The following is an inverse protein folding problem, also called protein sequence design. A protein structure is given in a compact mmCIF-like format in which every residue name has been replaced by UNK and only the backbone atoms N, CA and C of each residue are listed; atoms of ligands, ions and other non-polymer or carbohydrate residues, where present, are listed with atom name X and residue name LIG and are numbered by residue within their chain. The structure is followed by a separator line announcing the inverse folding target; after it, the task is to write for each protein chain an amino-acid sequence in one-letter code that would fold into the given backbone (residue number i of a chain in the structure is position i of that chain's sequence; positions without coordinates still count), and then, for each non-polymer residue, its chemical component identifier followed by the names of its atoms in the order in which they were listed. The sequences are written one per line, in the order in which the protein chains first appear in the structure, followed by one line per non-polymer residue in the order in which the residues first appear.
data_IF_569103749994
#
_entry.id   IF_569103749994
#
_cell.length_a   1.000
_cell.length_b   1.000
_cell.length_c   1.000
_cell.angle_alpha   90.00
_cell.angle_beta   90.00
_cell.angle_gamma   90.00
#
_symmetry.space_group_name_H-M   'P 1'
#
loop_
_entity.id
_entity.type
_entity.pdbx_description
1 polymer ?
#
# COMPACT_ATOMS: atom_id res chain seq x y z
N UNK A 1 -6.21 4.21 11.36
CA UNK A 1 -5.56 4.60 9.81
C UNK A 1 -4.76 6.22 10.94
N UNK A 2 -4.11 6.87 9.97
CA UNK A 2 -3.06 8.28 10.84
C UNK A 2 -4.13 9.27 10.44
N UNK A 3 -4.35 10.08 11.07
CA UNK A 3 -4.56 11.25 10.96
C UNK A 3 -3.50 12.24 10.25
N UNK A 4 -4.39 13.41 9.83
CA UNK A 4 -3.58 14.03 8.69
C UNK A 4 -3.16 15.16 10.02
N UNK A 5 -2.07 15.80 9.54
CA UNK A 5 -1.41 16.62 11.19
C UNK A 5 -2.04 17.92 11.12
N UNK A 6 -1.57 19.09 11.93
CA UNK A 6 -2.19 19.96 12.01
C UNK A 6 -1.64 20.97 11.21
N UNK A 7 -0.53 21.13 10.15
CA UNK A 7 -0.33 21.59 9.23
C UNK A 7 -0.30 21.16 7.61
N UNK A 8 -1.34 19.77 7.71
CA UNK A 8 -2.37 19.29 6.65
C UNK A 8 -3.01 20.04 6.56
N UNK A 9 -4.06 19.96 7.64
CA UNK A 9 -5.19 20.95 8.06
C UNK A 9 -5.50 21.89 7.69
N UNK A 10 -4.22 23.28 8.10
CA UNK A 10 -4.45 24.42 7.99
C UNK A 10 -3.73 24.07 6.43
N UNK A 11 -3.00 23.91 5.69
CA UNK A 11 -2.65 24.00 4.06
C UNK A 11 -3.99 23.56 3.38
N UNK A 12 -4.65 22.81 3.75
CA UNK A 12 -6.14 22.56 2.78
C UNK A 12 -7.20 23.65 3.53
N UNK A 13 -7.16 24.12 4.40
CA UNK A 13 -7.80 25.10 4.84
C UNK A 13 -7.72 26.12 4.07
N UNK A 14 -6.38 26.84 4.16
CA UNK A 14 -5.59 27.67 3.12
C UNK A 14 -6.11 27.79 1.49
N UNK A 15 -6.59 26.49 1.30
CA UNK A 15 -6.99 26.23 -0.12
C UNK A 15 -8.16 26.14 -0.33
N UNK A 16 -9.44 25.45 0.68
CA UNK A 16 -10.49 25.46 0.67
C UNK A 16 -11.42 26.70 0.19
N UNK A 17 -10.57 28.12 0.80
CA UNK A 17 -11.16 29.10 1.09
C UNK A 17 -11.40 29.66 2.23
N UNK A 18 -11.82 30.93 2.26
CA UNK A 18 -11.77 31.59 3.52
C UNK A 18 -12.70 31.47 4.55
N UNK A 19 -14.20 30.39 4.38
CA UNK A 19 -15.02 30.11 5.39
C UNK A 19 -14.69 28.29 5.86
N UNK A 20 -13.35 28.35 5.19
CA UNK A 20 -13.62 26.56 5.62
C UNK A 20 -11.93 26.73 6.76
N UNK A 21 -12.28 26.47 8.18
CA UNK A 21 -11.24 26.54 9.07
C UNK A 21 -10.55 25.07 8.95
N UNK A 22 -9.12 25.02 9.85
CA UNK A 22 -8.73 23.80 10.30
C UNK A 22 -9.38 22.86 10.84
N UNK A 23 -9.65 23.45 12.11
CA UNK A 23 -10.94 23.01 13.34
C UNK A 23 -12.07 21.91 12.41
N UNK A 24 -12.54 22.88 11.19
CA UNK A 24 -14.24 22.67 11.14
C UNK A 24 -13.59 21.35 10.23
N UNK A 25 -12.56 21.25 9.59
CA UNK A 25 -12.20 20.10 8.70
C UNK A 25 -11.46 18.75 9.52
N UNK A 26 -10.88 18.95 10.63
CA UNK A 26 -10.36 17.84 11.77
C UNK A 26 -11.84 17.01 12.19
N UNK A 27 -13.03 18.11 12.29
CA UNK A 27 -13.95 17.65 13.00
C UNK A 27 -15.10 17.02 12.05
N UNK A 28 -15.19 17.55 10.70
CA UNK A 28 -16.42 17.32 9.72
C UNK A 28 -15.49 16.36 8.45
N UNK A 29 -15.58 14.70 8.67
CA UNK A 29 -14.97 13.96 7.78
C UNK A 29 -15.60 14.34 6.41
N UNK A 30 -16.91 14.44 6.01
CA UNK A 30 -17.67 14.67 4.94
C UNK A 30 -16.73 16.30 4.21
N UNK A 31 -16.81 17.13 5.18
CA UNK A 31 -15.69 18.45 4.66
C UNK A 31 -14.66 18.45 4.01
N UNK A 32 -13.96 17.41 4.87
CA UNK A 32 -12.43 16.63 4.60
C UNK A 32 -12.54 16.27 2.94
N UNK A 33 -13.59 15.10 3.15
CA UNK A 33 -13.68 14.98 1.77
C UNK A 33 -14.05 15.56 0.47
N UNK A 34 -14.45 16.03 0.54
CA UNK A 34 -15.19 17.18 -0.22
C UNK A 34 -13.70 17.73 -0.62
N UNK A 35 -13.02 18.83 0.14
CA UNK A 35 -11.75 19.43 0.23
C UNK A 35 -10.62 18.62 -0.67
N UNK A 36 -10.33 17.64 -0.25
CA UNK A 36 -9.71 16.34 -0.60
C UNK A 36 -10.12 16.07 -2.28
N UNK A 37 -11.36 16.16 -2.44
CA UNK A 37 -11.66 15.38 -4.10
C UNK A 37 -11.38 16.95 -4.82
N UNK A 38 -11.11 18.06 -4.30
CA UNK A 38 -11.25 19.68 -5.06
C UNK A 38 -10.05 19.52 -5.82
N UNK A 39 -10.40 20.15 -7.17
CA UNK A 39 -8.95 20.46 -8.33
C UNK A 39 -8.14 21.53 -7.53
N UNK A 40 -8.37 21.90 -6.78
CA UNK A 40 -7.60 23.09 -6.32
C UNK A 40 -6.45 22.71 -5.23
N UNK A 41 -6.59 21.37 -4.65
CA UNK A 41 -5.46 20.82 -3.47
C UNK A 41 -4.73 20.02 -4.55
N UNK A 42 -5.70 19.19 -5.40
CA UNK A 42 -4.18 18.75 -6.59
C UNK A 42 -3.61 19.60 -7.49
N UNK A 43 -4.39 20.73 -7.60
CA UNK A 43 -3.15 21.82 -8.73
C UNK A 43 -2.41 22.36 -7.57
N UNK A 44 -2.68 22.78 -6.32
CA UNK A 44 -1.52 23.25 -5.32
C UNK A 44 -0.30 21.96 -5.10
N UNK A 45 -0.49 20.91 -5.17
CA UNK A 45 0.42 20.15 -4.87
C UNK A 45 0.72 19.43 -5.90
N UNK A 46 0.27 19.32 -7.09
CA UNK A 46 0.93 18.88 -8.67
C UNK A 46 0.99 19.40 -9.98
N UNK A 47 0.68 21.10 -9.58
CA UNK A 47 0.24 21.41 -10.78
C UNK A 47 1.37 22.48 -11.13
N UNK A 48 3.04 22.70 -10.33
CA UNK A 48 3.76 23.50 -10.78
C UNK A 48 5.36 22.69 -9.92
N UNK A 49 6.18 22.68 -11.02
CA UNK A 49 7.50 22.68 -10.75
C UNK A 49 7.99 22.95 -9.15
N UNK A 50 7.72 24.50 -8.89
CA UNK A 50 8.20 25.04 -7.44
C UNK A 50 6.51 24.74 -6.52
N UNK A 51 5.80 23.66 -6.34
CA UNK A 51 4.91 23.75 -5.20
C UNK A 51 5.48 24.11 -4.18
N UNK A 52 5.66 24.35 -3.20
CA UNK A 52 6.06 25.07 -2.22
C UNK A 52 5.56 24.48 -0.81
N UNK A 53 3.56 24.55 -1.48
CA UNK A 53 2.92 23.48 -0.88
C UNK A 53 3.35 22.20 -0.36
N UNK A 54 3.82 21.21 -0.99
CA UNK A 54 4.55 20.04 -1.16
C UNK A 54 5.50 19.82 -0.34
N UNK A 55 6.31 20.70 0.08
CA UNK A 55 7.28 20.69 1.11
C UNK A 55 6.65 20.50 2.53
N UNK A 56 5.33 20.87 2.82
CA UNK A 56 4.60 21.02 3.87
C UNK A 56 3.86 20.19 4.21
N UNK A 57 3.64 19.55 2.94
CA UNK A 57 2.35 18.57 2.44
C UNK A 57 3.32 17.00 3.27
N UNK A 58 2.64 16.43 4.49
CA UNK A 58 2.58 15.05 4.60
C UNK A 58 2.83 14.39 3.87
N UNK A 59 3.68 13.00 4.16
CA UNK A 59 3.47 11.63 2.81
C UNK A 59 1.51 11.47 2.75
N UNK A 60 1.12 11.28 3.74
CA UNK A 60 -0.19 10.82 4.16
C UNK A 60 -0.90 11.87 2.78
N UNK A 61 -0.93 13.21 3.49
CA UNK A 61 -1.59 14.28 2.66
C UNK A 61 -1.65 13.89 1.24
N UNK A 62 -0.08 14.01 1.03
CA UNK A 62 0.46 14.04 -0.76
C UNK A 62 -0.31 12.64 -1.44
N UNK A 63 -0.19 11.14 -0.68
CA UNK A 63 -1.42 10.19 -0.93
C UNK A 63 -2.74 10.18 -0.91
N UNK A 64 -3.10 11.09 0.04
CA UNK A 64 -4.76 11.08 0.73
C UNK A 64 -5.13 11.89 -1.16
N UNK A 65 -4.58 12.81 -1.41
CA UNK A 65 -4.53 13.84 -2.61
C UNK A 65 -4.70 12.81 -3.75
N UNK A 66 -3.58 11.57 -4.35
CA UNK A 66 -3.67 11.19 -5.43
C UNK A 66 -4.77 10.20 -5.56
N UNK A 67 -4.94 9.75 -4.09
CA UNK A 67 -6.26 8.51 -3.77
C UNK A 67 -7.55 8.97 -4.94
N UNK A 68 -7.73 10.24 -4.03
CA UNK A 68 -8.92 11.09 -4.29
C UNK A 68 -9.30 11.60 -5.58
N UNK A 69 -8.06 11.86 -6.11
CA UNK A 69 -7.45 12.30 -7.63
C UNK A 69 -8.22 11.37 -8.18
N UNK A 70 -7.74 10.00 -8.09
CA UNK A 70 -7.80 8.59 -9.57
C UNK A 70 -9.05 8.23 -9.20
N UNK A 71 -10.12 8.59 -7.91
CA UNK A 71 -10.98 7.98 -7.37
C UNK A 71 -11.94 8.94 -8.17
N UNK A 72 -11.72 9.65 -8.57
CA UNK A 72 -12.88 11.11 -9.32
C UNK A 72 -12.29 10.87 -10.62
N UNK A 73 -10.92 10.56 -11.36
CA UNK A 73 -10.66 10.07 -12.68
C UNK A 73 -11.71 8.62 -13.43
N UNK A 74 -11.76 7.53 -11.96
CA UNK A 74 -12.30 6.11 -12.10
C UNK A 74 -13.95 6.61 -12.53
N UNK A 75 -14.30 7.95 -11.60
CA UNK A 75 -15.95 7.97 -12.21
C UNK A 75 -15.91 8.25 -13.75
N UNK A 76 -15.16 8.65 -14.05
CA UNK A 76 -15.44 9.22 -16.12
C UNK A 76 -14.36 8.29 -17.18
N UNK A 77 -14.27 7.33 -16.24
CA UNK A 77 -13.14 6.39 -17.12
C UNK A 77 -13.67 5.35 -17.72
N UNK A 78 -13.89 4.98 -19.10
CA UNK A 78 -14.55 3.63 -20.02
C UNK A 78 -13.46 2.34 -19.60
N UNK A 79 -12.94 2.68 -19.52
CA UNK A 79 -11.16 1.63 -19.45
C UNK A 79 -10.50 1.89 -18.23
N UNK A 80 -9.69 0.80 -17.81
CA UNK A 80 -8.13 0.97 -17.33
C UNK A 80 -7.54 0.14 -17.93
N UNK A 81 -5.81 0.79 -17.69
CA UNK A 81 -4.95 -0.12 -18.12
C UNK A 81 -4.29 -1.23 -16.83
N UNK A 82 -4.47 -2.35 -17.58
CA UNK A 82 -3.83 -3.22 -16.82
C UNK A 82 -2.73 -3.82 -16.81
N UNK A 83 -1.80 -3.99 -16.41
CA UNK A 83 -0.21 -4.52 -16.16
C UNK A 83 -0.61 -6.06 -16.38
N UNK A 84 -0.04 -6.43 -17.70
CA UNK A 84 -0.34 -7.76 -18.27
C UNK A 84 1.02 -8.84 -18.42
N UNK A 85 2.52 -8.15 -18.28
CA UNK A 85 3.71 -8.31 -18.46
C UNK A 85 5.02 -7.67 -18.39
N UNK A 86 6.09 -7.44 -18.52
CA UNK A 86 6.88 -6.22 -19.00
C UNK A 86 6.83 -5.71 -20.34
N UNK A 87 6.41 -4.45 -20.32
CA UNK A 87 6.27 -3.07 -21.24
C UNK A 87 4.75 -3.36 -21.94
N UNK A 88 3.84 -4.54 -20.92
CA UNK A 88 2.70 -4.26 -21.98
C UNK A 88 1.30 -4.66 -20.85
N UNK A 89 0.33 -3.55 -21.30
CA UNK A 89 -0.59 -3.04 -20.33
C UNK A 89 -1.77 -3.88 -21.35
N UNK A 90 -3.19 -4.18 -21.05
CA UNK A 90 -4.07 -4.10 -21.50
C UNK A 90 -5.71 -3.40 -21.00
N UNK A 91 -6.65 -2.67 -21.98
CA UNK A 91 -7.28 -2.16 -21.38
C UNK A 91 -8.40 -3.22 -20.79
N UNK A 92 -8.74 -2.93 -19.50
CA UNK A 92 -10.07 -3.84 -18.90
C UNK A 92 -11.15 -2.81 -18.51
N UNK A 93 -12.14 -3.27 -19.16
CA UNK A 93 -13.40 -2.47 -18.80
C UNK A 93 -14.48 -2.70 -17.42
N UNK A 94 -13.43 -3.09 -16.51
CA UNK A 94 -13.93 -3.44 -15.17
C UNK A 94 -13.85 -2.57 -14.10
N UNK A 95 -14.00 -0.93 -14.35
CA UNK A 95 -14.28 0.14 -13.98
C UNK A 95 -14.68 0.02 -12.80
N UNK A 96 -16.08 -0.50 -12.91
CA UNK A 96 -17.23 -0.11 -11.73
C UNK A 96 -16.44 -0.81 -10.70
N UNK A 97 -16.31 -1.50 -10.42
CA UNK A 97 -15.29 -2.59 -9.83
C UNK A 97 -14.70 -1.31 -8.76
N UNK A 98 -13.88 -1.08 -9.40
CA UNK A 98 -12.76 0.11 -8.79
C UNK A 98 -13.49 1.10 -8.39
N UNK A 99 -14.55 1.56 -8.86
CA UNK A 99 -15.13 2.97 -8.33
C UNK A 99 -16.20 2.42 -7.03
N UNK A 100 -16.79 1.43 -7.04
CA UNK A 100 -17.29 0.72 -6.00
C UNK A 100 -16.16 0.61 -5.38
N UNK A 101 -15.27 -0.13 -5.43
CA UNK A 101 -13.94 0.22 -4.08
C UNK A 101 -13.50 1.43 -3.51
N UNK A 102 -13.34 2.30 -4.43
CA UNK A 102 -13.06 4.03 -3.88
C UNK A 102 -14.01 4.53 -2.89
N UNK A 103 -15.51 4.28 -3.36
CA UNK A 103 -16.34 4.41 -2.78
C UNK A 103 -16.46 5.17 -1.51
N UNK A 104 -15.88 4.48 -0.33
CA UNK A 104 -15.89 4.53 1.43
C UNK A 104 -14.41 5.20 1.18
N UNK A 105 -14.86 5.81 1.82
CA UNK A 105 -13.79 7.13 2.44
C UNK A 105 -12.62 6.31 3.18
N UNK A 106 -13.02 4.93 4.08
CA UNK A 106 -11.93 4.35 5.37
C UNK A 106 -10.99 3.50 4.29
N UNK A 107 -11.14 3.43 2.79
CA UNK A 107 -10.60 2.12 1.84
C UNK A 107 -9.95 3.76 1.37
N UNK A 108 -10.36 4.27 0.86
CA UNK A 108 -9.18 5.54 0.38
C UNK A 108 -7.78 5.74 1.49
N UNK A 109 -8.61 6.52 2.51
CA UNK A 109 -7.27 6.69 3.55
C UNK A 109 -6.88 5.43 3.98
N UNK A 110 -6.88 4.20 3.91
CA UNK A 110 -6.21 2.91 4.21
C UNK A 110 -5.06 2.73 3.04
N UNK A 111 -5.37 3.48 1.82
CA UNK A 111 -4.15 2.79 0.52
C UNK A 111 -3.17 4.33 0.80
N UNK A 112 -3.90 5.44 1.26
CA UNK A 112 -2.95 7.14 1.43
C UNK A 112 -1.69 6.44 2.71
N UNK A 113 -2.35 5.69 3.60
CA UNK A 113 -1.65 5.19 5.10
C UNK A 113 -0.65 4.59 4.47
N UNK A 114 -1.17 3.39 3.95
CA UNK A 114 -0.14 2.34 3.43
C UNK A 114 0.80 2.73 2.57
N UNK A 115 0.60 3.93 1.22
CA UNK A 115 1.61 4.72 0.69
C UNK A 115 2.51 5.82 1.58
N UNK A 116 2.16 6.07 2.12
CA UNK A 116 2.80 6.98 3.59
C UNK A 116 3.84 6.26 4.09
N UNK A 117 3.19 5.01 4.82
CA UNK A 117 3.90 4.00 5.56
C UNK A 117 5.03 3.56 4.36
N UNK A 118 5.72 4.11 3.43
CA UNK A 118 6.65 3.39 2.85
C UNK A 118 7.42 4.31 2.01
N UNK A 119 6.92 5.78 2.48
CA UNK A 119 7.88 6.77 1.96
C UNK A 119 9.53 6.76 2.84
N UNK A 120 9.26 6.40 4.68
CA UNK A 120 10.56 5.99 5.49
C UNK A 120 10.48 4.54 5.34
N UNK A 121 11.44 3.73 4.74
CA UNK A 121 11.36 2.57 4.66
C UNK A 121 12.31 1.73 6.23
N UNK A 122 11.52 1.23 6.92
CA UNK A 122 12.04 1.03 8.26
C UNK A 122 12.91 -0.18 8.23
N UNK A 123 14.51 0.30 9.08
CA UNK A 123 15.59 -1.33 8.82
C UNK A 123 15.91 -1.54 9.76
N UNK A 124 16.73 -2.73 10.16
CA UNK A 124 17.38 -2.85 11.62
C UNK A 124 18.25 -3.94 11.51
N UNK A 125 18.59 -4.03 12.89
CA UNK A 125 18.93 -5.92 13.46
C UNK A 125 18.53 -5.89 14.52
N UNK A 126 18.36 -7.32 14.69
CA UNK A 126 17.71 -8.07 16.11
C UNK A 126 18.44 -9.13 16.23
N UNK A 127 18.54 -9.52 17.28
CA UNK A 127 19.81 -10.27 18.38
C UNK A 127 18.46 -11.76 18.47
N UNK A 128 18.80 -12.51 17.98
CA UNK A 128 18.13 -13.67 18.71
C UNK A 128 18.98 -14.66 19.16
N UNK A 129 18.53 -15.16 20.52
CA UNK A 129 19.27 -16.04 21.11
C UNK A 129 18.82 -17.97 20.21
N UNK A 130 19.38 -18.33 19.85
CA UNK A 130 19.45 -19.77 19.26
C UNK A 130 20.44 -21.25 20.12
N UNK A 131 20.02 -22.08 20.31
CA UNK A 131 20.85 -22.98 20.80
C UNK A 131 22.23 -23.06 20.36
N UNK A 132 22.81 -22.55 18.96
CA UNK A 132 24.17 -22.25 18.42
C UNK A 132 24.85 -20.68 19.12
N UNK A 133 24.11 -20.54 20.45
CA UNK A 133 24.57 -18.89 20.81
C UNK A 133 23.45 -17.86 20.13
N UNK A 134 24.74 -16.91 20.49
CA UNK A 134 23.35 -15.24 19.79
C UNK A 134 23.80 -15.34 18.54
N UNK A 135 22.64 -15.16 17.55
CA UNK A 135 22.75 -14.70 15.66
C UNK A 135 21.71 -13.21 15.81
N UNK A 136 22.77 -12.78 15.22
CA UNK A 136 22.57 -10.83 14.79
C UNK A 136 21.31 -11.48 13.41
N UNK A 137 20.23 -10.83 13.39
CA UNK A 137 19.77 -10.98 12.00
C UNK A 137 19.09 -9.57 11.36
N UNK A 138 19.44 -9.14 10.62
CA UNK A 138 18.70 -8.19 9.80
C UNK A 138 17.33 -8.03 9.52
N UNK A 139 16.64 -6.82 9.53
CA UNK A 139 15.18 -6.91 9.04
C UNK A 139 15.21 -5.58 7.84
N UNK A 140 14.55 -5.81 6.84
CA UNK A 140 14.09 -4.43 6.08
C UNK A 140 12.38 -4.99 5.79
N UNK A 141 11.59 -4.04 6.04
CA UNK A 141 10.22 -3.25 5.88
C UNK A 141 9.72 -3.83 4.11
N UNK A 142 10.89 -3.66 3.45
CA UNK A 142 10.96 -4.28 1.88
C UNK A 142 11.32 -5.51 1.79
N UNK A 143 11.89 -6.20 2.62
CA UNK A 143 12.10 -7.68 2.16
C UNK A 143 10.87 -8.67 2.93
N UNK A 144 9.75 -9.32 2.26
CA UNK A 144 8.99 -10.02 2.80
C UNK A 144 9.44 -11.22 3.16
N UNK A 145 10.34 -11.78 3.28
CA UNK A 145 11.26 -13.18 4.47
C UNK A 145 12.30 -12.48 5.40
N UNK A 146 12.91 -11.30 5.04
CA UNK A 146 13.06 -10.66 6.30
C UNK A 146 11.92 -10.11 7.28
N UNK A 147 10.96 -9.68 7.25
CA UNK A 147 9.82 -9.34 7.92
C UNK A 147 9.23 -9.85 8.79
N UNK A 148 8.82 -11.53 7.54
CA UNK A 148 8.41 -12.33 8.00
C UNK A 148 8.93 -13.22 9.31
N UNK A 149 10.39 -12.97 9.55
CA UNK A 149 11.44 -13.80 10.27
C UNK A 149 11.06 -12.83 11.92
N UNK A 150 10.89 -11.66 11.77
CA UNK A 150 9.99 -10.95 13.01
C UNK A 150 9.28 -11.66 14.01
N UNK A 151 8.01 -12.62 13.15
CA UNK A 151 7.62 -13.46 13.95
C UNK A 151 8.35 -14.47 14.94
N UNK A 152 9.51 -14.61 14.80
CA UNK A 152 10.12 -15.89 15.72
C UNK A 152 10.92 -15.12 17.01
N UNK A 153 10.56 -13.96 16.90
CA UNK A 153 11.41 -12.71 17.98
C UNK A 153 10.38 -11.92 18.59
N UNK A 154 9.65 -11.59 17.97
CA UNK A 154 8.35 -10.78 18.56
C UNK A 154 7.85 -11.43 19.45
N UNK A 155 7.01 -10.76 20.65
CA UNK A 155 6.37 -11.06 21.24
C UNK A 155 4.73 -11.59 21.16
N UNK A 156 4.10 -12.99 21.58
CA UNK A 156 2.50 -13.07 20.69
C UNK A 156 1.62 -12.33 20.34
N UNK A 157 1.94 -10.90 21.44
CA UNK A 157 1.07 -9.89 20.96
C UNK A 157 1.00 -9.37 20.05
N UNK A 158 2.39 -9.06 19.75
CA UNK A 158 2.85 -8.15 18.42
C UNK A 158 2.54 -8.81 16.85
N UNK A 159 2.67 -10.19 16.89
CA UNK A 159 2.70 -11.11 16.15
C UNK A 159 1.49 -10.73 14.81
N UNK A 160 0.45 -9.94 15.25
CA UNK A 160 -0.88 -9.52 14.39
C UNK A 160 -0.68 -8.18 14.13
N UNK A 161 0.10 -7.39 14.32
CA UNK A 161 0.96 -6.43 13.79
C UNK A 161 2.26 -6.43 12.88
N UNK A 162 3.10 -7.59 13.27
CA UNK A 162 3.67 -8.21 11.91
C UNK A 162 2.85 -8.65 10.51
N UNK A 163 1.82 -9.35 10.82
CA UNK A 163 1.29 -10.27 9.75
C UNK A 163 0.80 -9.31 9.11
N UNK A 164 0.23 -7.20 9.81
CA UNK A 164 -0.54 -6.66 8.96
C UNK A 164 0.68 -6.12 8.09
N UNK A 165 1.77 -5.64 8.58
CA UNK A 165 3.17 -4.96 7.67
C UNK A 165 3.01 -5.77 6.54
N UNK A 166 3.14 -7.11 6.81
CA UNK A 166 3.66 -8.26 5.77
C UNK A 166 2.65 -8.26 4.46
N UNK A 167 0.94 -8.20 5.14
CA UNK A 167 -0.09 -8.15 4.16
C UNK A 167 0.41 -6.27 3.44
N UNK A 168 0.63 -5.22 4.48
CA UNK A 168 0.70 -4.15 3.54
C UNK A 168 2.07 -4.20 2.94
N UNK A 169 2.70 -4.82 2.82
CA UNK A 169 4.12 -5.16 1.82
C UNK A 169 3.73 -5.85 0.44
N UNK A 170 2.76 -7.19 0.64
CA UNK A 170 2.87 -7.73 -0.59
C UNK A 170 1.54 -6.79 -1.39
N UNK A 171 0.45 -6.02 -0.48
CA UNK A 171 -0.14 -4.95 -1.13
C UNK A 171 0.82 -3.81 -1.96
N UNK A 172 1.52 -3.72 -1.65
CA UNK A 172 2.54 -1.88 -2.16
C UNK A 172 3.39 -3.21 -3.28
N UNK A 173 4.25 -3.91 -3.29
CA UNK A 173 4.71 -3.86 -3.89
C UNK A 173 3.95 -5.04 -5.68
N UNK A 174 3.03 -5.76 -4.85
CA UNK A 174 2.16 -5.92 -5.85
C UNK A 174 1.47 -5.06 -6.63
N UNK A 175 1.16 -4.02 -6.32
CA UNK A 175 -0.04 -2.87 -6.53
C UNK A 175 0.84 -1.47 -6.98
N UNK A 176 2.56 -1.03 -6.43
CA UNK A 176 2.88 -0.03 -6.83
C UNK A 176 4.33 -0.57 -8.02
N UNK A 177 5.19 -1.95 -7.57
CA UNK A 177 6.01 -2.34 -8.65
C UNK A 177 6.06 -3.49 -9.18
N UNK A 178 4.45 -4.04 -9.76
CA UNK A 178 4.34 -4.82 -10.64
C UNK A 178 5.08 -5.25 -11.44
N UNK A 179 6.26 -4.62 -12.21
CA UNK A 179 7.23 -5.14 -13.33
C UNK A 179 8.64 -5.40 -12.21
N UNK A 180 9.00 -4.83 -11.18
CA UNK A 180 9.86 -5.50 -10.55
C UNK A 180 9.34 -6.65 -9.63
N UNK A 181 8.16 -7.12 -9.39
CA UNK A 181 7.77 -8.25 -8.75
C UNK A 181 7.72 -9.02 -9.77
N UNK A 182 7.49 -8.84 -10.90
CA UNK A 182 7.22 -9.56 -12.47
C UNK A 182 8.93 -10.48 -12.21
N UNK A 183 9.86 -9.64 -12.28
CA UNK A 183 11.25 -9.83 -12.80
C UNK A 183 11.77 -10.33 -11.44
N UNK A 184 11.64 -9.97 -10.50
CA UNK A 184 12.39 -10.86 -9.56
C UNK A 184 10.81 -11.78 -8.11
N UNK A 185 10.53 -12.54 -8.73
CA UNK A 185 9.34 -13.46 -8.18
C UNK A 185 9.65 -14.04 -6.81
N UNK A 186 9.40 -14.07 -5.56
CA UNK A 186 9.31 -14.91 -4.64
C UNK A 186 9.70 -16.15 -4.95
N UNK A 187 11.02 -16.94 -4.67
CA UNK A 187 11.45 -17.96 -5.01
C UNK A 187 10.62 -19.00 -4.37
N UNK A 188 10.15 -20.19 -4.82
CA UNK A 188 9.40 -21.27 -3.90
C UNK A 188 9.81 -21.61 -2.48
N UNK A 189 11.23 -21.31 -1.74
CA UNK A 189 11.54 -22.06 -0.74
C UNK A 189 11.95 -20.85 0.14
N UNK A 190 11.39 -19.32 -0.58
CA UNK A 190 11.20 -18.04 0.42
C UNK A 190 9.46 -18.01 0.75
N UNK A 191 9.12 -18.64 0.21
CA UNK A 191 7.58 -18.66 -0.12
C UNK A 191 7.12 -19.57 1.04
N UNK A 192 7.23 -20.99 0.89
CA UNK A 192 7.35 -22.09 2.15
C UNK A 192 7.91 -21.64 3.35
N UNK A 193 9.20 -20.65 3.59
CA UNK A 193 9.55 -20.04 4.63
C UNK A 193 8.71 -19.63 5.32
N UNK A 194 8.25 -18.39 4.10
CA UNK A 194 7.22 -17.47 5.18
C UNK A 194 5.89 -17.99 5.33
N UNK A 195 5.55 -18.88 4.75
CA UNK A 195 3.97 -20.01 5.22
C UNK A 195 4.74 -20.47 6.45
N UNK A 196 5.42 -21.22 6.54
CA UNK A 196 6.07 -21.88 8.27
C UNK A 196 6.16 -21.16 9.15
N UNK A 197 6.85 -19.50 8.98
CA UNK A 197 6.39 -18.80 10.06
C UNK A 197 5.05 -17.99 10.21
N UNK A 198 4.02 -17.78 9.44
CA UNK A 198 2.71 -17.47 9.65
C UNK A 198 1.99 -18.64 10.52
N UNK A 199 2.48 -19.86 10.16
CA UNK A 199 1.85 -21.04 10.79
C UNK A 199 2.04 -21.39 11.82
N UNK A 200 3.44 -21.07 12.58
CA UNK A 200 3.75 -21.17 13.53
C UNK A 200 3.17 -20.01 14.28
N UNK A 201 2.74 -18.87 13.92
CA UNK A 201 2.50 -18.37 14.95
C UNK A 201 0.91 -18.78 15.59
N UNK A 202 0.09 -19.68 15.32
CA UNK A 202 -0.73 -20.45 15.61
C UNK A 202 -2.17 -19.72 15.74
N UNK A 203 -2.26 -18.32 14.97
CA UNK A 203 -3.56 -17.85 14.54
C UNK A 203 -3.99 -18.30 13.43
N UNK A 204 -4.02 -18.93 12.80
CA UNK A 204 -4.95 -19.85 11.99
C UNK A 204 -4.63 -20.85 11.65
N UNK A 205 -5.40 -21.98 10.94
CA UNK A 205 -5.39 -23.10 10.76
C UNK A 205 -4.27 -23.19 9.33
N UNK A 206 -3.35 -24.06 9.27
CA UNK A 206 -2.55 -24.10 8.02
C UNK A 206 -2.81 -23.91 6.83
N UNK A 207 -3.06 -23.38 6.09
CA UNK A 207 -4.07 -23.08 4.67
C UNK A 207 -2.35 -23.52 3.55
N UNK A 208 -2.36 -24.55 3.01
CA UNK A 208 -1.55 -24.79 1.40
C UNK A 208 -1.79 -23.51 0.24
N UNK A 209 -0.91 -23.01 0.01
CA UNK A 209 -0.96 -22.15 -1.14
C UNK A 209 -1.52 -22.88 -2.35
N UNK A 210 -2.84 -22.17 -2.71
CA UNK A 210 -3.57 -23.23 -3.86
C UNK A 210 -2.58 -23.86 -4.77
N UNK A 211 -2.76 -24.71 -5.37
CA UNK A 211 -2.20 -25.76 -6.50
C UNK A 211 -2.68 -24.56 -7.65
N UNK A 212 -2.96 -24.10 -7.69
CA UNK A 212 -3.00 -22.90 -8.59
C UNK A 212 -1.71 -22.16 -9.09
N UNK A 213 -1.67 -21.50 -8.25
CA UNK A 213 -0.41 -20.58 -8.12
C UNK A 213 1.08 -21.74 -7.92
N UNK A 214 1.33 -23.02 -7.78
CA UNK A 214 2.27 -23.74 -8.02
C UNK A 214 1.98 -23.61 -9.80
N UNK A 215 1.17 -24.08 -10.31
CA UNK A 215 0.76 -24.15 -11.79
C UNK A 215 0.50 -23.11 -12.39
N UNK A 216 0.44 -21.83 -11.93
CA UNK A 216 0.41 -20.45 -12.70
C UNK A 216 2.14 -20.44 -13.26
N UNK A 217 1.97 -20.33 -14.61
CA UNK A 217 3.20 -20.08 -15.32
C UNK A 217 2.78 -18.60 -15.91
N UNK A 218 3.88 -17.82 -16.43
CA UNK A 218 3.91 -16.43 -16.89
C UNK A 218 4.10 -15.35 -15.42
N UNK A 219 4.28 -14.29 -16.50
CA UNK A 219 4.76 -13.01 -15.89
C UNK A 219 3.89 -12.61 -15.24
N UNK A 220 3.00 -12.96 -14.77
CA UNK A 220 1.73 -12.37 -13.29
C UNK A 220 1.95 -13.18 -11.95
N UNK A 221 2.87 -14.47 -12.31
CA UNK A 221 2.69 -15.64 -10.90
C UNK A 221 3.31 -14.72 -9.63
N UNK A 222 4.10 -14.11 -10.20
CA UNK A 222 4.99 -13.63 -8.52
C UNK A 222 4.09 -12.27 -7.86
N UNK A 223 2.82 -11.59 -8.76
CA UNK A 223 1.68 -10.80 -8.53
C UNK A 223 0.94 -11.75 -7.60
N UNK A 224 0.36 -12.28 -8.02
CA UNK A 224 -0.80 -13.58 -7.68
C UNK A 224 -0.15 -14.40 -5.94
N UNK A 225 1.02 -14.51 -6.00
CA UNK A 225 1.91 -15.17 -4.65
C UNK A 225 1.46 -14.16 -4.04
N UNK A 226 2.00 -12.54 -4.31
CA UNK A 226 1.61 -11.54 -3.38
C UNK A 226 0.33 -11.78 -2.98
N UNK A 227 -0.35 -11.59 -3.66
CA UNK A 227 -2.29 -11.19 -3.64
C UNK A 227 -1.97 -12.03 -2.63
N UNK A 228 -1.84 -13.71 -2.28
CA UNK A 228 -2.37 -14.96 -1.80
C UNK A 228 -1.67 -14.39 -0.58
N UNK A 229 -0.22 -13.92 -0.48
CA UNK A 229 -0.06 -14.15 1.04
C UNK A 229 -0.44 -12.82 1.80
N UNK A 230 -0.98 -11.80 0.68
CA UNK A 230 -1.28 -10.11 1.55
C UNK A 230 -2.78 -10.87 2.65
N UNK A 231 -3.49 -11.37 1.16
CA UNK A 231 -4.34 -11.99 1.96
C UNK A 231 -4.52 -12.67 3.15
N UNK A 232 -3.86 -13.48 2.94
CA UNK A 232 -3.74 -14.79 4.11
C UNK A 232 -2.95 -13.62 5.46
N UNK A 233 -1.92 -12.75 5.53
CA UNK A 233 -1.31 -12.49 6.27
C UNK A 233 -2.42 -11.53 7.34
N UNK A 234 -3.13 -10.62 6.20
CA UNK A 234 -4.25 -9.97 6.67
C UNK A 234 -5.12 -10.34 7.40
N UNK A 235 -5.45 -11.41 6.88
CA UNK A 235 -6.24 -12.39 7.90
C UNK A 235 -6.15 -12.76 9.09
N UNK A 236 -4.31 -13.17 9.11
CA UNK A 236 -3.78 -13.21 10.77
C UNK A 236 -3.76 -11.95 11.52
N UNK A 237 -3.92 -11.36 10.95
CA UNK A 237 -4.14 -10.00 11.48
C UNK A 237 -5.43 -9.46 12.16
N UNK A 238 -6.11 -9.39 11.34
CA UNK A 238 -7.77 -9.49 12.11
C UNK A 238 -8.11 -10.16 13.07
N UNK A 239 -7.46 -11.50 13.38
CA UNK A 239 -7.92 -12.50 14.70
C UNK A 239 -7.01 -11.40 16.22
N UNK A 240 -7.02 -9.93 15.48
CA UNK A 240 -6.48 -9.39 17.28
C UNK A 240 -7.40 -8.43 17.49
N UNK A 241 -7.99 -8.46 18.63
CA UNK A 241 -9.26 -7.77 19.14
C UNK A 241 -9.51 -6.65 18.69
N UNK A 242 -8.35 -5.74 18.11
CA UNK A 242 -8.85 -4.40 17.48
C UNK A 242 -9.01 -4.42 16.02
N UNK A 243 -8.79 -5.84 15.48
CA UNK A 243 -9.01 -5.24 14.22
C UNK A 243 -9.83 -4.14 13.47
N UNK A 244 -9.20 -3.08 12.46
CA UNK A 244 -9.88 -1.85 11.71
C UNK A 244 -11.19 -3.01 11.17
N UNK A 245 -12.03 -2.23 10.75
CA UNK A 245 -13.39 -2.65 9.68
C UNK A 245 -12.56 -2.25 8.69
N UNK A 246 -11.93 -1.30 7.92
CA UNK A 246 -11.10 -1.31 6.62
C UNK A 246 -10.21 -2.03 6.39
N UNK A 247 -9.24 -2.93 7.21
CA UNK A 247 -8.60 -4.00 7.03
C UNK A 247 -9.25 -5.42 6.32
N UNK A 248 -10.78 -5.38 7.04
CA UNK A 248 -11.08 -6.46 6.63
C UNK A 248 -11.48 -6.04 5.16
N UNK A 249 -12.31 -5.26 5.18
CA UNK A 249 -12.79 -5.10 3.46
C UNK A 249 -11.75 -4.87 2.66
N UNK A 250 -10.21 -4.43 2.46
CA UNK A 250 -9.16 -4.33 2.04
C UNK A 250 -8.71 -5.66 1.74
N UNK A 251 -8.79 -7.05 2.86
CA UNK A 251 -8.38 -7.69 2.70
C UNK A 251 -9.32 -9.09 1.83
N UNK A 252 -10.81 -8.35 1.78
CA UNK A 252 -11.53 -9.27 1.05
C UNK A 252 -11.46 -8.82 -0.24
N UNK A 253 -11.22 -7.33 -0.72
CA UNK A 253 -10.84 -6.57 -2.12
C UNK A 253 -9.73 -6.70 -2.50
N UNK A 254 -8.62 -7.07 -2.30
CA UNK A 254 -7.16 -7.19 -2.36
C UNK A 254 -6.58 -6.63 -3.36
N UNK A 255 -7.34 -7.69 -4.45
CA UNK A 255 -7.13 -7.29 -5.59
C UNK A 255 -7.26 -6.29 -6.31
N UNK A 256 -8.64 -5.56 -6.02
CA UNK A 256 -9.09 -4.28 -6.54
C UNK A 256 -8.34 -3.29 -5.96
N UNK A 257 -7.92 -3.61 -4.47
CA UNK A 257 -6.87 -2.66 -3.95
C UNK A 257 -5.66 -2.00 -4.86
N UNK A 258 -5.19 -3.63 -5.04
CA UNK A 258 -3.72 -3.90 -5.82
C UNK A 258 -3.93 -2.66 -7.00
N UNK A 259 -5.31 -3.36 -8.21
CA UNK A 259 -5.76 -2.66 -9.26
C UNK A 259 -5.95 -1.43 -8.99
N UNK A 260 -6.08 -1.22 -7.83
CA UNK A 260 -5.98 0.91 -7.88
C UNK A 260 -4.60 1.35 -7.65
N UNK A 261 -4.06 0.81 -6.77
CA UNK A 261 -2.62 1.00 -6.71
C UNK A 261 -2.06 0.82 -8.22
N UNK A 262 -2.10 0.05 -9.23
CA UNK A 262 -1.40 0.29 -10.16
C UNK A 262 -1.93 0.92 -10.98
N UNK A 263 -3.33 1.51 -10.75
CA UNK A 263 -3.69 2.63 -11.78
C UNK A 263 -3.03 4.25 -11.16
N UNK A 264 -3.19 3.96 -9.81
CA UNK A 264 -2.45 5.51 -9.13
C UNK A 264 -0.98 5.34 -9.58
N UNK A 265 -0.16 4.16 -9.82
CA UNK A 265 1.61 4.42 -9.97
C UNK A 265 1.58 4.63 -11.21
N UNK A 266 0.71 3.83 -12.18
CA UNK A 266 1.09 4.18 -13.92
C UNK A 266 0.62 5.50 -13.99
N UNK A 267 -0.89 6.27 -13.98
CA UNK A 267 -0.76 7.73 -14.40
C UNK A 267 0.18 8.87 -13.44
N UNK A 268 0.55 8.84 -11.97
CA UNK A 268 0.71 9.83 -10.95
C UNK A 268 1.69 9.26 -10.50
N UNK A 269 2.91 8.73 -9.96
CA UNK A 269 4.10 8.70 -9.92
C UNK A 269 4.90 8.21 -11.00
N UNK A 270 4.78 7.47 -11.88
CA UNK A 270 5.67 6.62 -12.96
C UNK A 270 6.00 8.22 -13.88
N UNK A 271 5.31 8.51 -14.60
CA UNK A 271 5.12 9.41 -15.28
C UNK A 271 6.27 10.69 -14.90
N UNK A 272 6.43 11.10 -13.54
CA UNK A 272 6.77 11.89 -12.41
C UNK A 272 7.98 11.15 -11.97
N UNK A 273 8.86 9.98 -11.97
CA UNK A 273 9.75 9.28 -11.64
C UNK A 273 11.47 9.81 -11.84
N UNK A 274 11.13 10.43 -13.46
CA UNK A 274 12.37 11.54 -13.52
C UNK A 274 12.07 12.73 -13.19
N UNK A 275 11.39 13.34 -12.67
CA UNK A 275 10.82 14.91 -12.08
C UNK A 275 11.07 14.51 -10.77
N UNK A 276 11.05 13.54 -9.55
CA UNK A 276 11.10 13.20 -8.56
C UNK A 276 12.62 12.65 -7.71
N UNK A 277 12.90 11.55 -8.80
CA UNK A 277 14.10 11.23 -8.69
C UNK A 277 14.91 11.40 -10.04
N UNK A 278 15.41 12.49 -10.14
CA UNK A 278 16.54 12.44 -11.79
C UNK A 278 17.35 11.42 -11.57
N UNK A 279 17.50 10.93 -12.52
CA UNK A 279 18.64 10.08 -12.69
C UNK A 279 19.59 11.13 -13.06
N UNK A 280 20.86 10.95 -11.66
CA UNK A 280 22.28 11.78 -12.62
C UNK A 280 22.75 11.07 -13.46
N UNK A 281 22.78 11.94 -14.31
CA UNK A 281 23.11 11.39 -16.11
C UNK A 281 24.82 10.72 -15.79
N UNK A 282 24.79 9.62 -16.41
CA UNK A 282 25.99 8.97 -16.95
C UNK A 282 26.80 9.70 -17.66
N UNK A 283 28.01 11.05 -17.15
CA UNK A 283 28.37 11.45 -18.19
C UNK A 283 30.20 10.47 -18.65
#
# INVERSE_FOLDING_TARGET
MRPLTADDLALLASLAGADVSAQALGDDPALLDAVLRGPAVYGALFGGPDADARLFASPYLVFSVLVHRVAAELEQAAFVEEWMGPGRTVPVFDVAALREFLAEQGRRAFLADLLASYTKVASGTVWRRTPRGWRRRRYSDLDPVELAQLLEVVPPAQRPAVCRRLGDLALFLSGVFPEHTSAHPLEPRHLDRIRRLLDATGLDRPAPAPEELAMAGGPQRGIWLLEWLGRRAYRLALRAETAERELREVADAFGRARRVLNVLTGRHLHPRRERWFPTTGAG
#
